data_IF_582438651443
#
_entry.id   IF_582438651443
#
_cell.length_a   1.000
_cell.length_b   1.000
_cell.length_c   1.000
_cell.angle_alpha   90.00
_cell.angle_beta   90.00
_cell.angle_gamma   90.00
#
_symmetry.space_group_name_H-M   'P 1'
#
loop_
_entity.id
_entity.type
_entity.pdbx_description
1 polymer ?
#
# COMPACT_ATOMS: atom_id res chain seq x y z
N UNK A 1 -42.68 27.30 36.92
CA UNK A 1 -43.11 28.13 35.93
C UNK A 1 -42.48 26.85 34.68
N UNK A 2 -43.30 26.54 33.75
CA UNK A 2 -42.66 25.73 32.76
C UNK A 2 -42.40 26.35 31.73
N UNK A 3 -41.58 25.96 30.55
CA UNK A 3 -42.04 25.57 29.48
C UNK A 3 -40.34 25.18 28.53
N UNK A 4 -40.55 23.93 28.19
CA UNK A 4 -39.74 23.41 27.68
C UNK A 4 -38.70 23.76 26.03
N UNK A 5 -37.44 23.54 25.91
CA UNK A 5 -37.55 23.54 24.56
C UNK A 5 -36.38 22.24 24.29
N UNK A 6 -36.73 21.43 24.29
CA UNK A 6 -35.85 20.39 23.69
C UNK A 6 -35.63 20.17 22.12
N UNK A 7 -34.07 20.23 22.15
CA UNK A 7 -33.56 19.55 20.37
C UNK A 7 -32.93 17.92 20.62
N UNK A 8 -33.34 17.52 20.35
CA UNK A 8 -32.45 16.27 19.64
C UNK A 8 -32.16 16.66 18.64
N UNK A 9 -30.65 16.38 18.47
CA UNK A 9 -30.28 16.05 16.91
C UNK A 9 -30.33 14.72 16.41
N UNK A 10 -31.86 14.41 16.00
CA UNK A 10 -31.28 12.98 15.54
C UNK A 10 -30.67 12.65 14.20
N UNK A 11 -29.39 12.78 14.18
CA UNK A 11 -28.79 11.63 13.45
C UNK A 11 -29.07 10.74 12.50
N UNK A 12 -29.92 10.76 12.19
CA UNK A 12 -30.15 9.15 11.48
C UNK A 12 -29.42 8.83 10.28
N UNK A 13 -28.53 8.11 10.24
CA UNK A 13 -28.00 7.46 9.32
C UNK A 13 -28.51 6.36 8.65
N UNK A 14 -29.47 7.09 7.60
CA UNK A 14 -30.30 6.13 7.14
C UNK A 14 -29.15 4.84 5.84
N UNK A 15 -29.13 3.91 6.74
CA UNK A 15 -28.88 2.54 5.69
C UNK A 15 -30.22 2.13 5.10
N UNK A 16 -29.43 3.03 3.66
CA UNK A 16 -30.81 2.64 2.57
C UNK A 16 -30.49 1.18 2.09
N UNK A 17 -31.73 0.33 2.80
CA UNK A 17 -31.46 -1.06 2.09
C UNK A 17 -32.12 -0.87 0.35
N UNK A 18 -31.49 -1.55 0.12
CA UNK A 18 -31.25 -1.05 -1.23
C UNK A 18 -31.37 -2.95 -1.64
N UNK A 19 -31.88 -3.71 -1.88
CA UNK A 19 -32.24 -4.86 -2.50
C UNK A 19 -32.17 -5.03 -3.74
N UNK A 20 -31.21 -4.22 -4.62
CA UNK A 20 -31.19 -5.13 -5.73
C UNK A 20 -30.23 -5.97 -6.04
N UNK A 21 -30.82 -6.31 -6.97
CA UNK A 21 -29.71 -8.03 -7.68
C UNK A 21 -28.27 -7.16 -7.55
N UNK A 22 -27.44 -8.07 -6.49
CA UNK A 22 -25.98 -7.78 -5.77
C UNK A 22 -25.24 -7.51 -7.14
N UNK A 23 -25.67 -7.95 -8.45
CA UNK A 23 -25.06 -7.17 -9.88
C UNK A 23 -25.44 -6.08 -10.08
N UNK A 24 -26.71 -5.48 -9.66
CA UNK A 24 -26.88 -3.88 -10.00
C UNK A 24 -26.34 -2.96 -8.93
N UNK A 25 -25.95 -3.30 -7.58
CA UNK A 25 -25.33 -2.54 -7.14
C UNK A 25 -23.94 -2.33 -7.02
N UNK A 26 -23.17 -3.61 -7.59
CA UNK A 26 -22.04 -3.20 -8.22
C UNK A 26 -21.74 -2.33 -9.44
N UNK A 27 -22.52 -2.28 -10.27
CA UNK A 27 -22.40 -1.17 -11.57
C UNK A 27 -22.27 0.28 -11.00
N UNK A 28 -23.41 0.59 -9.77
CA UNK A 28 -23.52 1.66 -8.86
C UNK A 28 -22.35 1.89 -8.51
N UNK A 29 -22.10 1.34 -7.46
CA UNK A 29 -20.90 1.06 -6.70
C UNK A 29 -19.46 1.23 -7.51
N UNK A 30 -19.19 0.64 -8.63
CA UNK A 30 -18.40 1.43 -9.54
C UNK A 30 -18.31 2.57 -10.03
N UNK A 31 -19.52 3.11 -10.44
CA UNK A 31 -19.36 4.65 -10.75
C UNK A 31 -19.39 5.44 -9.55
N UNK A 32 -19.62 5.44 -8.41
CA UNK A 32 -19.36 6.04 -7.64
C UNK A 32 -18.16 6.26 -6.53
N UNK A 33 -17.40 5.08 -6.92
CA UNK A 33 -16.07 4.52 -5.94
C UNK A 33 -15.16 5.18 -7.06
N UNK A 34 -15.46 5.14 -8.68
CA UNK A 34 -15.08 6.03 -9.63
C UNK A 34 -14.83 7.64 -9.64
N UNK A 35 -16.00 8.08 -9.35
CA UNK A 35 -16.58 9.23 -9.11
C UNK A 35 -15.55 9.41 -7.50
N UNK A 36 -15.52 8.87 -7.05
CA UNK A 36 -14.66 9.54 -5.63
C UNK A 36 -13.29 9.47 -5.96
N UNK A 37 -12.76 8.47 -6.43
CA UNK A 37 -11.29 8.61 -6.76
C UNK A 37 -10.81 9.92 -7.44
N UNK A 38 -12.01 10.08 -8.50
CA UNK A 38 -11.56 11.46 -9.08
C UNK A 38 -12.02 12.71 -8.41
N UNK A 39 -12.61 12.76 -7.81
CA UNK A 39 -12.94 13.72 -7.35
C UNK A 39 -12.02 13.60 -5.83
N UNK A 40 -11.14 12.97 -5.32
CA UNK A 40 -10.21 12.92 -4.13
C UNK A 40 -8.85 13.59 -4.80
N UNK A 41 -8.41 13.22 -6.41
CA UNK A 41 -7.50 13.47 -6.81
C UNK A 41 -7.55 15.26 -7.23
N UNK A 42 -8.92 15.70 -7.23
CA UNK A 42 -8.85 16.96 -7.16
C UNK A 42 -8.81 18.02 -5.92
N UNK A 43 -9.20 17.37 -4.92
CA UNK A 43 -9.81 17.91 -3.73
C UNK A 43 -8.53 17.80 -2.66
N UNK A 44 -7.76 16.29 -2.44
CA UNK A 44 -7.00 15.72 -1.27
C UNK A 44 -7.54 15.69 -0.35
N UNK A 45 -8.89 15.06 -0.45
CA UNK A 45 -9.83 15.00 0.84
C UNK A 45 -9.49 13.93 1.92
N UNK A 46 -9.15 12.49 1.15
CA UNK A 46 -8.57 11.35 1.87
C UNK A 46 -7.07 11.11 1.96
N UNK A 47 -7.05 10.73 3.32
CA UNK A 47 -5.81 9.83 3.66
C UNK A 47 -5.02 9.23 2.20
N UNK A 48 -3.61 9.04 1.78
CA UNK A 48 -2.90 8.62 0.85
C UNK A 48 -3.78 7.15 0.68
N UNK A 49 -3.88 5.94 1.97
CA UNK A 49 -4.49 5.08 2.37
C UNK A 49 -5.27 4.44 2.21
N UNK A 50 -6.19 5.74 2.78
CA UNK A 50 -7.42 5.82 2.06
C UNK A 50 -8.16 5.58 0.43
N UNK A 51 -7.44 6.54 -0.04
CA UNK A 51 -7.18 6.98 -1.99
C UNK A 51 -7.14 5.15 -2.08
N UNK A 52 -5.72 4.74 -1.91
CA UNK A 52 -5.17 3.47 -2.51
C UNK A 52 -6.49 2.25 -2.41
N UNK A 53 -6.79 2.18 -1.11
CA UNK A 53 -8.40 1.01 -0.72
C UNK A 53 -9.73 1.84 -1.53
N UNK A 54 -9.65 3.09 -1.72
CA UNK A 54 -10.89 2.97 -2.54
C UNK A 54 -10.67 2.76 -4.41
N UNK A 55 -9.49 2.92 -4.84
CA UNK A 55 -9.06 1.97 -6.16
C UNK A 55 -9.33 0.43 -6.07
N UNK A 56 -8.88 0.12 -4.97
CA UNK A 56 -8.89 -1.87 -4.75
C UNK A 56 -10.60 -1.47 -4.85
N UNK A 57 -11.21 -1.00 -3.77
CA UNK A 57 -12.81 -1.25 -4.13
C UNK A 57 -13.78 -1.08 -4.98
N UNK A 58 -13.12 0.57 -6.49
CA UNK A 58 -13.39 0.17 -7.10
C UNK A 58 -13.29 -1.18 -8.40
N UNK A 59 -11.66 -1.74 -8.38
CA UNK A 59 -11.45 -2.25 -9.02
C UNK A 59 -12.52 -3.91 -9.18
N UNK A 60 -12.58 -3.96 -7.72
CA UNK A 60 -13.68 -4.89 -7.22
C UNK A 60 -14.56 -4.80 -7.68
N UNK A 61 -15.57 -3.85 -7.49
CA UNK A 61 -17.04 -3.50 -7.86
C UNK A 61 -17.04 -3.84 -9.53
N UNK A 62 -15.98 -3.52 -10.39
CA UNK A 62 -15.80 -3.51 -11.60
C UNK A 62 -16.05 -4.97 -11.74
N UNK A 63 -14.99 -5.79 -11.28
CA UNK A 63 -14.75 -7.32 -11.63
C UNK A 63 -16.30 -7.69 -10.99
N UNK A 64 -17.16 -7.69 -10.09
CA UNK A 64 -18.25 -8.24 -9.39
C UNK A 64 -19.42 -7.16 -10.50
N UNK A 65 -18.95 -6.40 -11.31
CA UNK A 65 -20.34 -5.73 -12.93
C UNK A 65 -20.96 -7.70 -13.34
N UNK A 66 -22.07 -7.71 -14.03
CA UNK A 66 -22.32 -8.88 -14.25
C UNK A 66 -21.51 -8.76 -15.78
N UNK A 67 -21.82 -7.71 -16.70
CA UNK A 67 -20.91 -7.39 -17.68
C UNK A 67 -19.39 -7.85 -17.65
N UNK A 68 -18.66 -7.54 -16.60
CA UNK A 68 -17.55 -8.64 -16.31
C UNK A 68 -17.35 -9.89 -16.61
N UNK A 69 -18.40 -10.29 -15.31
CA UNK A 69 -18.67 -11.85 -15.63
C UNK A 69 -19.35 -12.25 -17.50
N UNK A 70 -19.89 -10.86 -18.26
CA UNK A 70 -20.39 -11.81 -19.90
C UNK A 70 -18.89 -11.70 -20.14
N UNK A 71 -18.40 -10.78 -20.29
CA UNK A 71 -16.71 -10.77 -21.22
C UNK A 71 -15.87 -12.17 -20.81
N UNK A 72 -15.72 -12.75 -19.69
CA UNK A 72 -15.15 -13.52 -19.17
C UNK A 72 -15.93 -14.85 -19.53
N UNK A 73 -17.35 -14.96 -19.75
CA UNK A 73 -17.78 -16.50 -20.50
C UNK A 73 -18.37 -16.02 -21.96
N UNK A 74 -17.76 -14.98 -22.40
CA UNK A 74 -17.88 -14.82 -23.98
C UNK A 74 -19.28 -14.37 -24.33
N UNK A 75 -19.98 -13.91 -23.80
CA UNK A 75 -21.62 -12.86 -23.56
C UNK A 75 -21.39 -11.54 -24.51
N UNK A 76 -19.86 -10.90 -24.02
CA UNK A 76 -19.56 -9.85 -24.34
C UNK A 76 -18.09 -10.13 -25.20
N UNK A 77 -18.30 -9.61 -26.60
CA UNK A 77 -16.94 -9.33 -26.74
C UNK A 77 -16.17 -8.52 -26.44
N UNK A 78 -14.67 -7.35 -26.55
CA UNK A 78 -14.09 -6.62 -26.11
C UNK A 78 -14.61 -5.35 -26.64
N UNK A 79 -15.14 -5.49 -28.06
CA UNK A 79 -15.56 -3.87 -27.86
C UNK A 79 -17.20 -3.92 -27.34
N UNK A 80 -17.91 -4.63 -27.01
CA UNK A 80 -19.13 -4.50 -26.27
C UNK A 80 -18.78 -4.28 -24.95
N UNK A 81 -17.57 -4.92 -24.45
CA UNK A 81 -17.18 -4.61 -23.14
C UNK A 81 -16.49 -2.90 -22.85
N UNK A 82 -15.83 -2.61 -23.81
CA UNK A 82 -15.38 -1.57 -23.69
C UNK A 82 -15.95 -0.11 -24.25
N UNK A 83 -17.05 -0.73 -24.88
CA UNK A 83 -18.45 0.48 -25.49
C UNK A 83 -19.05 0.46 -23.80
N UNK A 84 -19.18 -0.13 -23.31
CA UNK A 84 -20.17 -0.38 -21.93
C UNK A 84 -19.32 0.41 -20.83
N UNK A 85 -17.69 0.16 -20.73
CA UNK A 85 -17.22 0.23 -19.52
C UNK A 85 -16.91 2.24 -19.91
N UNK A 86 -17.19 2.37 -20.75
CA UNK A 86 -16.45 3.97 -21.59
C UNK A 86 -17.94 4.80 -21.21
N UNK A 87 -18.98 4.14 -20.96
CA UNK A 87 -20.33 4.90 -20.69
C UNK A 87 -19.77 5.01 -19.18
N UNK A 88 -19.38 3.99 -18.35
CA UNK A 88 -19.48 4.31 -17.05
C UNK A 88 -18.35 5.04 -16.45
N UNK A 89 -17.38 5.44 -17.17
CA UNK A 89 -15.92 6.64 -17.04
C UNK A 89 -16.60 7.09 -17.45
N UNK A 90 -17.39 7.82 -18.59
CA UNK A 90 -17.82 9.13 -18.53
C UNK A 90 -18.51 9.58 -18.16
N UNK A 91 -19.67 8.63 -17.15
CA UNK A 91 -20.65 9.06 -15.80
C UNK A 91 -20.07 9.30 -14.59
N UNK A 92 -19.06 8.85 -14.52
CA UNK A 92 -18.08 9.28 -12.94
C UNK A 92 -17.61 10.23 -13.32
N UNK A 93 -16.86 10.86 -14.61
CA UNK A 93 -16.38 11.99 -15.01
C UNK A 93 -16.96 12.92 -14.97
N UNK A 94 -18.19 12.55 -15.19
CA UNK A 94 -19.35 13.54 -15.10
C UNK A 94 -19.51 14.11 -13.60
N UNK A 95 -19.88 13.44 -13.00
CA UNK A 95 -20.10 13.55 -11.49
C UNK A 95 -19.20 14.21 -11.11
N UNK A 96 -17.94 13.86 -10.78
CA UNK A 96 -16.79 14.37 -10.33
C UNK A 96 -16.64 15.72 -10.74
N UNK A 97 -16.94 15.77 -12.31
CA UNK A 97 -16.66 17.64 -12.87
C UNK A 97 -17.97 18.03 -12.51
N UNK A 98 -19.06 17.88 -12.11
CA UNK A 98 -20.04 18.56 -11.74
C UNK A 98 -20.15 18.94 -10.04
N UNK A 99 -19.51 18.17 -9.72
CA UNK A 99 -19.39 17.92 -8.24
C UNK A 99 -18.25 18.92 -7.83
N UNK A 100 -16.88 19.05 -8.04
CA UNK A 100 -16.06 19.78 -7.77
C UNK A 100 -15.28 19.76 -6.44
N UNK A 101 -14.69 20.40 -6.00
CA UNK A 101 -14.20 20.66 -4.49
C UNK A 101 -15.38 21.39 -3.59
N UNK A 102 -16.38 20.99 -3.68
CA UNK A 102 -17.82 21.28 -3.26
C UNK A 102 -18.34 21.03 -1.31
N UNK A 103 -19.04 21.06 -0.86
CA UNK A 103 -19.78 19.76 -0.27
C UNK A 103 -20.73 19.41 -1.11
N UNK A 104 -21.36 19.32 -2.44
CA UNK A 104 -21.56 18.14 -3.02
C UNK A 104 -20.19 17.09 -2.61
N UNK A 105 -19.40 17.23 -2.89
CA UNK A 105 -17.92 16.02 -2.82
C UNK A 105 -18.45 15.20 -1.54
N UNK A 106 -19.03 15.84 -0.21
CA UNK A 106 -19.26 14.95 0.72
C UNK A 106 -19.65 13.44 1.35
N UNK A 107 -20.77 13.70 0.28
CA UNK A 107 -21.75 12.26 0.23
C UNK A 107 -20.48 11.32 -0.88
N UNK A 108 -20.17 11.25 -1.66
CA UNK A 108 -18.86 10.71 -2.49
C UNK A 108 -17.62 10.17 -1.62
N UNK A 109 -16.94 11.30 -0.54
CA UNK A 109 -15.73 11.37 -0.01
C UNK A 109 -15.97 10.32 1.29
N UNK A 110 -16.80 10.67 1.81
CA UNK A 110 -17.78 9.43 2.88
C UNK A 110 -18.07 8.07 2.51
N UNK A 111 -18.61 7.53 1.38
CA UNK A 111 -19.18 6.67 0.82
C UNK A 111 -17.90 5.68 0.61
N UNK A 112 -16.28 6.84 0.25
CA UNK A 112 -15.37 6.04 -0.20
C UNK A 112 -14.58 5.61 0.59
N UNK A 113 -14.56 6.93 1.56
CA UNK A 113 -13.84 6.46 3.07
C UNK A 113 -14.70 4.88 3.92
N UNK A 114 -15.87 5.03 3.72
CA UNK A 114 -16.93 3.83 4.37
C UNK A 114 -15.83 3.00 3.88
N UNK A 115 -16.09 2.67 2.55
CA UNK A 115 -14.92 1.80 1.35
C UNK A 115 -13.68 1.56 2.03
N UNK A 116 -13.01 2.32 2.26
CA UNK A 116 -11.73 2.13 2.01
C UNK A 116 -11.17 2.00 3.57
N UNK A 117 -11.95 2.07 4.32
CA UNK A 117 -11.80 1.91 5.66
C UNK A 117 -12.30 0.57 6.05
N UNK A 118 -13.25 -0.20 5.95
CA UNK A 118 -13.70 -1.31 5.91
C UNK A 118 -12.29 -2.24 5.36
N UNK A 119 -11.72 -2.20 4.28
CA UNK A 119 -10.68 -2.67 3.32
C UNK A 119 -9.44 -3.30 4.47
N UNK A 120 -9.09 -1.31 4.97
CA UNK A 120 -7.93 -1.49 5.42
C UNK A 120 -8.09 -1.84 7.25
N UNK A 121 -9.32 -1.96 7.38
CA UNK A 121 -9.09 -2.33 9.24
C UNK A 121 -9.46 -3.76 8.85
N UNK A 122 -9.78 -4.65 7.89
CA UNK A 122 -9.90 -6.41 7.86
C UNK A 122 -8.17 -6.49 7.53
N UNK A 123 -7.33 -5.81 6.68
CA UNK A 123 -6.24 -6.05 6.41
C UNK A 123 -5.10 -6.03 7.48
N UNK A 124 -5.52 -4.67 8.84
CA UNK A 124 -4.94 -5.17 9.83
C UNK A 124 -5.66 -6.13 10.92
N UNK A 125 -6.66 -6.54 10.71
CA UNK A 125 -7.26 -7.74 11.54
C UNK A 125 -6.68 -9.30 10.98
N UNK A 126 -6.26 -9.49 9.81
CA UNK A 126 -5.46 -10.22 9.45
C UNK A 126 -3.81 -10.10 9.82
N UNK A 127 -2.94 -8.71 9.57
CA UNK A 127 -2.10 -8.45 9.94
C UNK A 127 -1.60 -9.48 11.53
N UNK A 128 -2.40 -8.59 12.09
CA UNK A 128 -2.54 -9.37 13.97
C UNK A 128 -2.91 -10.79 13.72
N UNK A 129 -4.03 -11.22 12.98
CA UNK A 129 -3.59 -13.04 13.46
C UNK A 129 -2.71 -13.13 12.94
N UNK A 130 -2.17 -13.00 11.48
CA UNK A 130 -0.26 -13.75 10.80
C UNK A 130 0.74 -13.40 12.03
N UNK A 131 0.39 -12.58 12.67
CA UNK A 131 1.74 -12.12 13.71
C UNK A 131 1.57 -13.00 15.08
N UNK A 132 0.05 -13.17 15.25
CA UNK A 132 0.05 -13.99 16.40
C UNK A 132 0.21 -15.48 16.29
N UNK A 133 0.25 -16.29 14.84
CA UNK A 133 0.84 -17.37 14.81
C UNK A 133 1.61 -18.29 15.60
N UNK A 134 1.87 -19.62 15.96
CA UNK A 134 2.85 -19.75 16.64
C UNK A 134 4.64 -19.88 15.87
N UNK A 135 5.36 -19.65 16.65
CA UNK A 135 6.66 -18.72 16.43
C UNK A 135 7.56 -19.90 15.17
N UNK A 136 6.87 -20.50 15.44
CA UNK A 136 7.78 -22.55 14.26
C UNK A 136 6.65 -22.11 13.45
N UNK A 137 5.36 -21.29 13.28
CA UNK A 137 4.50 -21.21 11.57
C UNK A 137 5.35 -20.97 10.67
N UNK A 138 5.46 -21.78 9.43
CA UNK A 138 5.95 -20.87 8.03
C UNK A 138 5.37 -19.94 7.48
N UNK A 139 3.67 -19.53 8.36
CA UNK A 139 2.95 -18.88 7.36
C UNK A 139 2.43 -17.38 8.20
N UNK A 140 3.66 -17.42 9.74
CA UNK A 140 4.07 -16.25 10.43
C UNK A 140 4.61 -15.57 9.90
N UNK A 141 3.68 -14.13 9.98
CA UNK A 141 4.67 -12.72 9.36
C UNK A 141 4.42 -12.04 10.76
N UNK A 142 5.34 -11.76 11.60
CA UNK A 142 5.18 -10.96 12.79
C UNK A 142 5.49 -9.22 12.54
N UNK A 143 5.23 -8.75 13.11
CA UNK A 143 4.82 -7.80 13.13
C UNK A 143 6.31 -6.64 13.81
N UNK A 144 6.85 -5.81 13.28
CA UNK A 144 7.23 -4.84 14.53
C UNK A 144 6.48 -3.98 15.32
N UNK A 145 7.40 -3.27 16.38
CA UNK A 145 6.46 -2.75 17.27
C UNK A 145 5.98 -1.43 16.63
N UNK A 146 6.67 -0.40 15.72
CA UNK A 146 6.34 0.06 14.91
C UNK A 146 4.72 0.18 14.12
N UNK A 147 5.07 -1.24 13.54
CA UNK A 147 3.75 -1.43 12.57
C UNK A 147 2.14 -1.79 13.64
N UNK A 148 2.87 -2.43 14.74
CA UNK A 148 2.01 -2.46 15.91
C UNK A 148 1.44 -1.14 16.49
N UNK A 149 1.88 -0.25 16.50
CA UNK A 149 1.66 1.24 17.04
C UNK A 149 1.06 1.77 15.92
N UNK A 150 1.40 2.26 14.71
CA UNK A 150 0.75 2.33 13.75
C UNK A 150 -0.48 1.74 13.59
N UNK A 151 -0.68 0.66 13.47
CA UNK A 151 -1.80 0.06 13.29
C UNK A 151 -2.81 0.34 14.54
N UNK A 152 -2.47 0.30 16.00
CA UNK A 152 -2.83 0.95 17.46
C UNK A 152 -3.78 2.64 16.58
N UNK A 153 -2.83 3.36 16.39
CA UNK A 153 -2.84 4.63 16.01
C UNK A 153 -4.18 4.87 15.00
N UNK A 154 -4.02 3.98 13.78
CA UNK A 154 -5.35 3.89 13.02
C UNK A 154 -6.39 3.45 13.56
N UNK A 155 -6.54 2.21 14.11
CA UNK A 155 -7.65 2.08 15.00
C UNK A 155 -8.57 3.25 16.24
N UNK A 156 -7.37 3.96 16.45
CA UNK A 156 -7.50 5.56 17.30
C UNK A 156 -8.13 6.32 16.49
N UNK A 157 -7.93 6.13 15.36
CA UNK A 157 -8.50 7.71 14.47
C UNK A 157 -9.72 6.90 14.03
N UNK A 158 -10.10 5.35 13.40
CA UNK A 158 -11.45 4.71 13.35
C UNK A 158 -12.35 5.05 14.38
N UNK A 159 -11.95 4.74 15.75
CA UNK A 159 -12.64 4.97 16.98
C UNK A 159 -13.35 6.46 16.83
N UNK A 160 -12.67 7.42 16.84
CA UNK A 160 -13.03 8.80 16.65
C UNK A 160 -13.76 9.22 15.50
N UNK A 161 -13.56 8.41 14.17
CA UNK A 161 -14.76 8.43 13.07
C UNK A 161 -16.65 7.84 13.19
N UNK A 162 -16.23 6.41 13.39
CA UNK A 162 -17.05 5.89 14.45
C UNK A 162 -17.79 5.75 15.17
N UNK A 163 -17.31 6.49 16.32
CA UNK A 163 -17.68 6.68 17.26
C UNK A 163 -18.56 5.79 18.35
N UNK A 164 -19.34 6.04 19.07
CA UNK A 164 -20.20 4.78 18.98
C UNK A 164 -20.71 3.33 18.20
N UNK A 165 -20.54 3.65 16.60
CA UNK A 165 -20.65 2.47 15.80
C UNK A 165 -19.29 2.00 15.60
N UNK A 166 -18.13 2.34 16.14
CA UNK A 166 -16.88 1.67 15.98
C UNK A 166 -17.40 0.00 16.27
N UNK A 167 -17.65 -0.42 17.60
CA UNK A 167 -17.63 -1.64 18.02
C UNK A 167 -18.57 -2.94 17.05
N UNK A 168 -19.17 -1.63 16.04
CA UNK A 168 -20.18 -2.87 15.48
C UNK A 168 -19.56 -2.61 13.91
N UNK A 169 -18.85 -1.86 13.66
CA UNK A 169 -17.90 -1.44 12.13
C UNK A 169 -17.07 -2.95 12.59
N UNK A 170 -16.43 -2.61 13.73
CA UNK A 170 -15.00 -3.69 14.28
C UNK A 170 -15.46 -5.06 14.19
N UNK A 171 -16.25 -5.41 15.01
CA UNK A 171 -16.95 -6.71 14.76
C UNK A 171 -17.18 -7.69 13.42
N UNK A 172 -18.05 -6.63 12.69
CA UNK A 172 -18.02 -6.94 11.10
C UNK A 172 -17.18 -7.14 10.29
N UNK A 173 -16.31 -6.36 10.84
CA UNK A 173 -14.54 -6.76 9.95
C UNK A 173 -13.84 -7.53 10.09
N UNK A 174 -13.71 -7.82 11.60
CA UNK A 174 -13.48 -8.81 12.08
C UNK A 174 -13.98 -10.32 11.06
N UNK A 175 -15.38 -10.85 11.41
CA UNK A 175 -15.50 -10.96 11.16
C UNK A 175 -15.12 -11.67 9.57
N UNK A 176 -15.40 -10.99 8.76
CA UNK A 176 -15.49 -10.69 7.04
C UNK A 176 -13.57 -11.10 7.23
N UNK A 177 -13.50 -10.64 7.85
CA UNK A 177 -11.33 -11.20 7.99
C UNK A 177 -11.29 -12.68 7.88
N UNK A 178 -11.98 -13.19 9.01
CA UNK A 178 -11.60 -15.08 8.97
C UNK A 178 -12.82 -15.55 7.84
N UNK A 179 -13.59 -14.86 7.38
CA UNK A 179 -14.69 -15.20 6.24
C UNK A 179 -13.36 -15.71 4.71
N UNK A 180 -12.30 -14.87 5.07
CA UNK A 180 -11.09 -14.59 4.08
C UNK A 180 -10.39 -15.51 4.01
N UNK A 181 -10.13 -16.29 5.53
CA UNK A 181 -9.26 -17.63 5.26
C UNK A 181 -10.09 -18.54 5.17
N UNK A 182 -9.06 -19.81 4.88
CA UNK A 182 -9.13 -21.47 4.47
C UNK A 182 -9.96 -21.46 5.80
N UNK A 183 -11.29 -22.41 5.56
CA UNK A 183 -12.21 -23.02 6.73
C UNK A 183 -11.38 -23.51 7.75
N UNK A 184 -10.14 -24.55 7.59
CA UNK A 184 -9.14 -24.78 8.47
C UNK A 184 -8.46 -23.73 9.56
N UNK A 185 -7.82 -22.52 9.37
CA UNK A 185 -7.91 -21.54 10.03
C UNK A 185 -8.58 -21.39 11.24
N UNK A 186 -7.39 -21.34 12.29
CA UNK A 186 -7.91 -21.28 14.35
C UNK A 186 -8.66 -19.40 13.65
N UNK A 187 -9.55 -19.34 15.05
CA UNK A 187 -9.91 -18.04 14.92
C UNK A 187 -10.38 -17.61 16.45
N UNK A 188 -9.60 -17.14 16.98
CA UNK A 188 -9.00 -16.51 18.30
C UNK A 188 -10.05 -15.98 18.88
N UNK A 189 -11.83 -15.35 17.87
CA UNK A 189 -12.56 -14.41 18.31
C UNK A 189 -13.44 -14.96 18.35
N UNK A 190 -13.77 -16.59 18.17
CA UNK A 190 -14.98 -16.87 18.11
C UNK A 190 -16.09 -16.92 19.42
N UNK A 191 -17.01 -16.45 19.96
CA UNK A 191 -17.97 -16.07 20.77
C UNK A 191 -18.39 -17.39 21.37
N UNK A 192 -18.60 -18.54 20.54
CA UNK A 192 -19.07 -19.96 21.50
C UNK A 192 -17.95 -20.67 22.20
N UNK A 193 -16.40 -20.41 22.37
CA UNK A 193 -15.60 -20.94 22.72
C UNK A 193 -15.39 -22.42 22.34
N UNK A 194 -16.25 -22.98 21.42
CA UNK A 194 -16.30 -24.40 20.98
C UNK A 194 -14.90 -24.61 20.20
N UNK A 195 -14.14 -25.49 20.53
CA UNK A 195 -13.06 -27.09 20.26
C UNK A 195 -12.03 -26.94 18.97
N UNK A 196 -11.85 -25.47 19.82
CA UNK A 196 -9.98 -25.22 19.13
C UNK A 196 -9.08 -25.47 20.38
N UNK A 197 -8.79 -27.02 21.13
CA UNK A 197 -8.18 -27.38 22.11
C UNK A 197 -6.79 -27.81 21.51
N UNK A 198 -5.74 -26.97 22.03
CA UNK A 198 -4.42 -26.39 21.78
C UNK A 198 -3.59 -28.34 21.51
N UNK A 199 -4.49 -29.42 21.50
CA UNK A 199 -3.83 -30.54 21.42
C UNK A 199 -4.34 -30.97 20.17
N UNK A 200 -4.39 -30.02 18.96
CA UNK A 200 -4.81 -30.25 17.50
C UNK A 200 -3.51 -30.16 16.86
N UNK A 201 -2.54 -29.39 17.30
CA UNK A 201 -1.12 -28.41 16.95
C UNK A 201 -0.09 -30.11 16.36
N UNK A 202 -0.76 -30.96 16.05
CA UNK A 202 0.39 -32.24 15.46
C UNK A 202 0.51 -31.43 14.00
N UNK A 203 1.84 -31.60 13.90
CA UNK A 203 2.53 -31.54 12.34
C UNK A 203 2.27 -31.96 10.99
N UNK A 204 0.93 -32.11 11.10
CA UNK A 204 -0.30 -31.69 9.98
C UNK A 204 -0.04 -30.53 8.72
N UNK A 205 0.12 -29.16 9.68
CA UNK A 205 0.30 -28.06 9.03
C UNK A 205 1.76 -27.86 8.03
N UNK A 206 2.52 -28.69 8.45
CA UNK A 206 4.11 -28.96 7.84
C UNK A 206 3.91 -29.91 6.67
N UNK A 207 2.70 -31.14 6.50
CA UNK A 207 2.05 -31.75 5.47
C UNK A 207 1.24 -31.71 4.50
N UNK A 208 0.28 -30.88 5.17
CA UNK A 208 -1.43 -30.69 4.48
C UNK A 208 -1.81 -29.18 3.94
N UNK A 209 -0.84 -28.31 4.24
CA UNK A 209 -0.82 -26.45 4.12
C UNK A 209 -1.52 -26.76 2.85
N UNK A 210 -2.40 -25.92 2.78
CA UNK A 210 -3.65 -25.96 1.23
C UNK A 210 -4.04 -27.15 0.86
N UNK A 211 -5.27 -28.04 1.34
CA UNK A 211 -6.09 -29.51 0.80
C UNK A 211 -6.66 -28.93 -0.65
N UNK A 212 -6.23 -27.61 -0.96
CA UNK A 212 -6.86 -27.38 -2.41
C UNK A 212 -6.19 -25.44 -2.70
N UNK A 213 -6.28 -25.62 -4.17
CA UNK A 213 -5.64 -24.76 -4.96
C UNK A 213 -6.61 -23.48 -4.51
N UNK A 214 -7.91 -23.59 -3.95
CA UNK A 214 -8.61 -22.58 -3.21
C UNK A 214 -7.99 -22.19 -2.20
N UNK A 215 -8.01 -22.90 -1.03
CA UNK A 215 -7.51 -22.85 0.19
C UNK A 215 -5.98 -22.00 -0.20
N UNK A 216 -5.10 -22.05 -1.09
CA UNK A 216 -4.14 -21.28 -1.64
C UNK A 216 -4.04 -20.00 -1.74
N UNK A 217 -4.89 -20.32 -2.17
CA UNK A 217 -4.81 -18.49 -3.39
C UNK A 217 -5.89 -17.51 -2.03
N UNK A 218 -6.73 -18.13 -1.13
CA UNK A 218 -7.53 -17.54 -0.14
C UNK A 218 -6.26 -16.96 1.01
N UNK A 219 -5.24 -18.33 1.25
CA UNK A 219 -4.28 -18.13 2.24
C UNK A 219 -3.51 -16.70 2.04
N UNK A 220 -2.87 -16.87 0.21
CA UNK A 220 -1.82 -16.41 -0.21
C UNK A 220 -2.87 -14.69 -0.18
N UNK A 221 -3.80 -14.31 -0.52
CA UNK A 221 -4.81 -12.97 -1.00
C UNK A 221 -4.82 -12.35 0.48
N UNK A 222 -5.53 -13.42 1.35
CA UNK A 222 -4.99 -12.72 2.82
C UNK A 222 -4.07 -12.26 3.72
N UNK A 223 -2.68 -13.18 3.29
CA UNK A 223 -1.20 -13.03 3.42
C UNK A 223 -1.09 -11.35 2.47
N UNK A 224 -1.42 -10.88 1.56
CA UNK A 224 -0.94 -9.72 0.63
C UNK A 224 -2.49 -9.17 1.03
N UNK A 225 -2.88 -9.09 1.29
CA UNK A 225 -3.66 -7.93 2.09
C UNK A 225 -3.75 -7.75 3.88
N UNK A 226 -2.89 -8.23 4.16
CA UNK A 226 -2.71 -7.68 5.59
C UNK A 226 -0.92 -7.11 5.65
N UNK A 227 -0.56 -7.46 4.49
CA UNK A 227 1.05 -6.47 4.55
C UNK A 227 0.87 -5.09 3.87
N UNK A 228 -0.14 -5.32 2.92
CA UNK A 228 -0.47 -4.21 2.11
C UNK A 228 -0.55 -2.74 2.74
N UNK A 229 -1.84 -3.56 3.81
CA UNK A 229 -2.77 -2.48 4.98
C UNK A 229 -1.93 -2.31 5.92
N UNK A 230 -1.10 -2.69 6.53
CA UNK A 230 -0.36 -2.59 7.32
C UNK A 230 0.82 -2.07 7.13
N UNK A 231 1.62 -1.98 5.65
CA UNK A 231 2.67 -0.86 5.43
C UNK A 231 2.15 0.37 4.83
N UNK A 232 0.86 0.16 4.22
CA UNK A 232 0.53 1.64 3.77
C UNK A 232 -0.07 2.23 5.27
N UNK A 233 -0.56 1.66 5.82
CA UNK A 233 -0.79 2.41 7.29
C UNK A 233 0.24 2.82 8.25
N UNK A 234 1.74 2.14 8.48
CA UNK A 234 2.63 2.48 8.99
C UNK A 234 3.43 3.55 8.35
N UNK A 235 3.56 3.58 6.80
CA UNK A 235 3.90 4.59 6.36
C UNK A 235 3.41 6.32 6.24
N UNK A 236 1.60 5.62 6.74
CA UNK A 236 0.97 7.45 6.37
C UNK A 236 0.88 7.62 7.86
N UNK A 237 0.80 7.30 9.05
CA UNK A 237 1.09 7.34 10.35
C UNK A 237 2.77 7.98 10.45
N UNK A 238 3.82 7.39 9.71
CA UNK A 238 4.94 7.86 9.91
C UNK A 238 5.51 9.09 9.38
N UNK A 239 4.54 9.53 8.33
CA UNK A 239 4.56 10.49 7.84
C UNK A 239 3.83 11.75 8.21
N UNK A 240 2.55 11.75 8.86
CA UNK A 240 1.91 12.48 9.63
C UNK A 240 2.64 12.48 11.42
N UNK A 241 3.58 12.00 11.60
CA UNK A 241 3.81 12.21 12.97
C UNK A 241 5.50 12.71 12.59
N UNK A 242 6.00 13.16 11.55
CA UNK A 242 6.88 13.64 11.23
C UNK A 242 6.55 14.92 10.22
N UNK A 243 5.16 15.96 9.94
CA UNK A 243 5.28 16.60 9.92
C UNK A 243 4.93 16.86 8.26
N UNK A 244 4.85 15.39 7.53
CA UNK A 244 4.65 15.09 6.27
C UNK A 244 3.33 14.76 6.33
N UNK A 245 2.60 15.33 4.84
CA UNK A 245 1.17 14.60 4.58
C UNK A 245 1.19 13.87 2.86
N UNK A 246 0.65 13.01 3.46
CA UNK A 246 0.52 11.96 1.94
C UNK A 246 0.00 12.09 0.98
N UNK A 247 -0.52 13.03 -0.30
CA UNK A 247 -1.32 13.06 -1.25
C UNK A 247 -1.41 12.22 -2.32
N UNK A 248 -2.60 11.23 -2.95
CA UNK A 248 -2.25 11.14 -4.14
C UNK A 248 -2.21 11.84 -5.66
N UNK A 249 -1.41 11.91 -6.44
CA UNK A 249 -0.86 12.52 -7.72
C UNK A 249 -1.19 11.67 -8.90
N UNK A 250 -2.15 12.05 -9.60
CA UNK A 250 -1.95 11.16 -10.93
C UNK A 250 -0.95 11.85 -11.75
N UNK A 251 -0.39 10.56 -12.27
CA UNK A 251 0.47 11.17 -13.44
C UNK A 251 0.27 10.65 -14.70
N UNK A 252 -0.59 9.90 -15.15
CA UNK A 252 -1.45 9.44 -16.13
C UNK A 252 -3.09 8.85 -15.61
N UNK A 253 -3.68 8.82 -16.76
CA UNK A 253 -5.09 8.44 -16.74
C UNK A 253 -5.40 7.01 -15.95
N UNK A 254 -4.28 6.13 -15.65
CA UNK A 254 -4.33 5.08 -14.69
C UNK A 254 -3.49 5.16 -13.92
N UNK A 255 -2.35 6.01 -13.50
CA UNK A 255 -1.37 5.53 -12.64
C UNK A 255 -1.32 6.94 -11.37
N UNK A 256 -1.72 6.81 -10.38
CA UNK A 256 -1.45 7.50 -9.31
C UNK A 256 -0.27 7.04 -8.59
N UNK A 257 0.39 7.88 -8.31
CA UNK A 257 1.93 7.93 -7.15
C UNK A 257 1.21 8.43 -5.45
N UNK A 258 2.28 8.38 -4.92
CA UNK A 258 1.79 9.34 -3.07
C UNK A 258 2.78 10.23 -3.40
N UNK A 259 2.73 11.66 -2.99
CA UNK A 259 3.34 12.43 -3.21
C UNK A 259 3.46 13.12 -1.57
N UNK A 260 4.69 13.13 -1.04
CA UNK A 260 4.89 14.37 0.42
C UNK A 260 5.31 15.68 0.33
N UNK A 261 4.13 16.01 0.77
CA UNK A 261 3.98 17.57 1.08
C UNK A 261 3.65 17.97 2.56
N UNK A 262 4.84 18.89 3.03
CA UNK A 262 4.81 19.63 4.04
C UNK A 262 3.39 20.25 4.64
N UNK A 263 2.88 19.02 5.96
CA UNK A 263 2.07 19.54 6.64
C UNK A 263 2.14 21.07 7.30
N UNK A 264 3.22 22.20 7.85
CA UNK A 264 3.09 22.89 8.75
C UNK A 264 3.15 24.27 7.56
N UNK A 265 3.07 23.95 6.28
CA UNK A 265 2.51 24.94 5.70
C UNK A 265 3.93 25.74 5.28
N UNK A 266 5.18 25.13 5.01
CA UNK A 266 6.78 25.74 4.94
C UNK A 266 6.72 25.75 3.20
N UNK A 267 7.24 26.72 2.68
CA UNK A 267 7.64 26.46 1.23
C UNK A 267 6.95 24.91 0.82
N UNK A 268 6.12 24.78 -0.25
CA UNK A 268 5.83 23.51 -0.48
C UNK A 268 6.87 22.76 -1.30
N UNK A 269 7.80 21.71 0.02
CA UNK A 269 8.49 20.58 -0.59
C UNK A 269 7.52 19.27 -1.10
N UNK A 270 7.52 18.93 -2.45
CA UNK A 270 6.75 18.28 -3.10
C UNK A 270 7.49 17.08 -3.39
N UNK A 271 7.31 16.16 -2.80
CA UNK A 271 8.25 14.79 -3.16
C UNK A 271 7.40 13.98 -3.59
N UNK A 272 7.98 13.56 -4.70
CA UNK A 272 7.03 12.24 -5.37
C UNK A 272 7.48 10.80 -4.98
N UNK A 273 7.05 9.92 -4.25
CA UNK A 273 7.34 8.81 -4.24
C UNK A 273 7.38 8.23 -5.20
N UNK A 274 8.46 7.21 -5.26
CA UNK A 274 9.12 6.77 -6.58
C UNK A 274 9.03 4.67 -6.15
N UNK A 275 9.58 4.88 -5.03
CA UNK A 275 9.68 3.37 -4.78
C UNK A 275 9.58 3.22 -2.75
N UNK A 276 8.46 1.98 -2.65
CA UNK A 276 8.25 2.40 -1.04
C UNK A 276 6.69 2.25 -0.68
N UNK A 277 6.15 2.27 0.24
CA UNK A 277 7.15 1.55 1.63
C UNK A 277 7.83 0.15 1.09
N UNK A 278 9.21 -0.38 1.61
CA UNK A 278 9.75 -1.25 1.53
C UNK A 278 10.58 -1.57 2.44
N UNK A 279 11.41 -2.73 2.75
CA UNK A 279 11.86 -3.80 3.76
C UNK A 279 13.04 -3.36 3.06
N UNK A 280 14.66 -3.09 3.78
CA UNK A 280 15.40 -3.39 3.39
C UNK A 280 16.79 -4.46 4.84
N UNK A 281 17.43 -4.92 4.31
CA UNK A 281 18.05 -6.01 5.21
C UNK A 281 19.48 -5.63 5.14
N UNK A 282 19.80 -5.05 6.10
CA UNK A 282 20.99 -4.68 6.33
C UNK A 282 22.37 -6.06 6.42
N UNK A 283 23.81 -5.71 6.43
CA UNK A 283 24.44 -6.61 6.51
C UNK A 283 24.48 -7.75 7.87
N UNK A 284 24.09 -7.52 8.90
CA UNK A 284 24.04 -7.83 9.76
C UNK A 284 22.28 -8.05 10.81
N UNK A 285 21.52 -8.43 9.08
CA UNK A 285 20.28 -9.46 9.49
C UNK A 285 19.31 -7.85 10.07
N UNK A 286 19.24 -6.65 10.69
CA UNK A 286 18.42 -5.62 10.80
C UNK A 286 17.52 -5.37 9.73
N UNK A 287 16.31 -5.07 9.68
CA UNK A 287 15.55 -4.67 8.85
C UNK A 287 14.72 -3.57 9.04
N UNK A 288 15.21 -2.49 8.37
CA UNK A 288 14.77 -0.99 7.70
C UNK A 288 14.04 -1.41 6.89
N UNK A 289 13.09 -0.07 6.99
CA UNK A 289 11.71 0.35 6.63
C UNK A 289 12.35 1.74 5.40
N UNK A 290 12.23 1.77 4.40
CA UNK A 290 12.33 3.08 3.55
C UNK A 290 11.57 2.84 2.53
N UNK A 291 11.33 4.50 2.01
CA UNK A 291 10.85 4.73 0.68
C UNK A 291 11.84 5.71 0.35
N UNK A 292 12.18 6.04 -1.67
CA UNK A 292 12.83 6.53 -2.09
C UNK A 292 11.57 7.81 -2.89
N UNK A 293 12.09 9.12 -2.85
CA UNK A 293 11.35 9.49 -3.36
C UNK A 293 12.19 10.61 -4.50
N UNK A 294 11.28 11.50 -5.41
CA UNK A 294 11.87 12.15 -6.42
C UNK A 294 11.91 13.75 -5.91
N UNK A 295 12.98 14.49 -5.56
CA UNK A 295 13.06 15.73 -5.15
C UNK A 295 12.87 16.71 -6.15
N UNK A 296 12.50 17.93 -5.49
CA UNK A 296 11.70 19.04 -6.90
C UNK A 296 13.41 19.86 -7.39
N UNK A 297 14.44 19.10 -7.26
CA UNK A 297 15.78 19.33 -8.10
C UNK A 297 16.20 18.70 -9.17
N UNK A 298 15.21 16.95 -9.20
CA UNK A 298 15.40 16.43 -9.87
C UNK A 298 16.36 14.91 -9.42
N UNK A 299 16.96 15.31 -8.01
CA UNK A 299 17.67 14.19 -7.22
C UNK A 299 16.48 13.30 -6.75
N UNK A 300 17.26 12.13 -5.99
CA UNK A 300 16.67 11.21 -5.18
C UNK A 300 17.00 11.36 -3.59
N UNK A 301 15.72 11.64 -2.83
CA UNK A 301 15.95 11.09 -1.53
C UNK A 301 15.59 9.69 -0.91
N UNK A 302 16.81 8.70 -0.36
CA UNK A 302 16.57 7.92 0.40
C UNK A 302 15.95 8.47 1.96
N UNK A 303 14.33 8.04 2.09
CA UNK A 303 13.90 7.98 3.72
C UNK A 303 13.65 7.43 4.18
N UNK A 304 14.74 6.88 5.18
CA UNK A 304 14.39 5.42 6.60
C UNK A 304 13.40 6.09 7.65
N UNK A 305 12.75 4.90 8.02
CA UNK A 305 11.93 4.85 9.22
C UNK A 305 11.56 3.77 9.92
N UNK A 306 11.10 3.61 10.83
CA UNK A 306 11.17 2.49 12.12
C UNK A 306 12.20 2.51 13.18
N UNK A 307 12.71 1.81 14.21
CA UNK A 307 12.97 1.78 15.19
C UNK A 307 14.53 1.38 14.48
N UNK A 308 14.14 0.09 13.71
CA UNK A 308 16.11 -0.15 12.90
C UNK A 308 16.39 0.80 12.24
N UNK A 309 16.13 1.93 11.67
CA UNK A 309 16.59 3.18 11.40
C UNK A 309 17.62 4.04 12.48
N UNK A 310 17.65 3.78 13.31
CA UNK A 310 18.34 4.48 14.46
C UNK A 310 19.85 3.41 14.50
N UNK A 311 20.01 2.75 13.97
CA UNK A 311 21.32 2.09 13.15
C UNK A 311 22.16 2.98 11.99
N UNK A 312 21.61 3.66 11.37
CA UNK A 312 21.86 4.55 10.78
C UNK A 312 22.60 5.72 10.94
N UNK A 313 23.03 6.11 10.81
CA UNK A 313 23.55 8.23 10.70
C UNK A 313 24.18 8.57 9.52
N UNK A 314 24.20 10.04 10.05
CA UNK A 314 24.68 10.82 9.17
C UNK A 314 26.04 10.56 8.41
N UNK A 315 27.07 9.30 9.04
CA UNK A 315 28.34 8.96 8.21
C UNK A 315 27.65 7.47 8.17
N UNK A 316 26.97 7.18 7.76
CA UNK A 316 26.72 5.84 7.04
C UNK A 316 26.64 5.74 5.59
N UNK A 317 26.77 4.49 5.03
CA UNK A 317 26.98 4.52 3.45
C UNK A 317 25.38 4.14 2.78
N UNK A 318 25.11 5.00 2.11
CA UNK A 318 24.18 4.80 0.99
C UNK A 318 24.84 5.11 -0.22
N UNK A 319 24.61 4.40 -1.47
CA UNK A 319 25.07 4.04 -2.56
C UNK A 319 23.87 3.77 -3.07
N UNK A 320 23.65 4.42 -4.78
CA UNK A 320 23.22 3.80 -5.68
C UNK A 320 23.69 3.39 -7.12
N UNK A 321 24.14 2.22 -7.44
CA UNK A 321 24.36 1.53 -8.76
C UNK A 321 23.43 1.26 -9.39
N UNK A 322 23.69 1.77 -10.54
CA UNK A 322 22.94 1.99 -11.66
C UNK A 322 23.90 1.57 -13.11
N UNK A 323 23.09 0.66 -13.88
CA UNK A 323 23.71 0.04 -15.34
C UNK A 323 23.82 1.35 -16.17
N UNK A 324 24.90 1.42 -16.46
CA UNK A 324 24.79 2.32 -18.03
C UNK A 324 24.59 1.70 -18.98
N UNK A 325 25.34 0.23 -18.87
CA UNK A 325 25.49 -0.89 -21.05
C UNK A 325 24.16 -1.38 -20.44
N UNK A 326 23.09 -1.58 -21.83
CA UNK A 326 21.98 -2.62 -21.71
C UNK A 326 23.06 -4.00 -21.37
N UNK A 327 22.10 -4.94 -21.07
CA UNK A 327 21.96 -6.54 -20.21
C UNK A 327 22.61 -7.20 -21.44
N UNK A 328 23.68 -8.30 -21.63
CA UNK A 328 23.98 -9.18 -22.38
C UNK A 328 22.41 -9.52 -23.26
N UNK A 329 23.38 -10.03 -24.32
CA UNK A 329 22.04 -10.77 -25.00
C UNK A 329 21.64 -12.63 -24.34
N UNK A 330 20.49 -12.91 -24.21
CA UNK A 330 20.46 -13.73 -23.78
C UNK A 330 19.97 -13.97 -22.09
N UNK A 331 20.11 -12.58 -21.51
CA UNK A 331 19.64 -12.47 -20.41
C UNK A 331 18.20 -11.15 -20.19
N UNK A 332 17.89 -11.32 -19.42
CA UNK A 332 16.62 -10.37 -19.04
C UNK A 332 17.30 -9.43 -17.52
N UNK A 333 16.57 -8.30 -17.65
CA UNK A 333 17.20 -7.22 -16.94
C UNK A 333 17.03 -8.19 -15.12
N UNK A 334 16.79 -8.88 -15.08
CA UNK A 334 16.42 -9.58 -13.91
C UNK A 334 17.71 -10.41 -13.77
N UNK A 335 17.72 -11.26 -14.64
CA UNK A 335 18.78 -12.58 -14.90
C UNK A 335 20.12 -12.02 -14.86
N UNK A 336 20.58 -10.90 -15.26
CA UNK A 336 21.40 -10.37 -15.19
C UNK A 336 21.36 -10.17 -14.02
N UNK A 337 20.50 -9.05 -13.45
CA UNK A 337 21.06 -8.46 -12.12
C UNK A 337 21.53 -9.34 -11.16
N UNK A 338 21.37 -10.90 -11.35
CA UNK A 338 21.35 -11.40 -10.31
C UNK A 338 23.02 -12.17 -10.33
N UNK A 339 23.67 -11.86 -11.20
CA UNK A 339 25.18 -12.33 -11.88
C UNK A 339 25.97 -11.58 -10.95
N UNK A 340 27.36 -12.19 -10.63
CA UNK A 340 28.32 -11.50 -10.04
C UNK A 340 28.69 -10.30 -11.12
N UNK A 341 29.25 -10.62 -12.48
CA UNK A 341 29.26 -9.75 -13.55
C UNK A 341 28.52 -8.42 -13.65
N UNK A 342 27.14 -8.25 -12.97
CA UNK A 342 26.84 -7.21 -12.96
C UNK A 342 27.22 -5.82 -12.23
N UNK A 343 27.88 -6.16 -11.12
CA UNK A 343 28.65 -5.01 -10.52
C UNK A 343 30.10 -4.97 -11.01
N UNK A 344 30.46 -5.30 -11.87
CA UNK A 344 32.14 -5.27 -12.97
C UNK A 344 31.38 -3.49 -13.72
N UNK A 345 30.49 -3.17 -13.99
CA UNK A 345 30.18 -2.14 -15.15
C UNK A 345 29.01 -0.91 -14.36
N UNK A 346 28.53 -1.25 -13.40
CA UNK A 346 27.53 0.01 -13.01
C UNK A 346 28.41 0.95 -12.46
N UNK A 347 27.56 2.49 -12.69
CA UNK A 347 28.25 3.74 -11.96
C UNK A 347 27.34 3.99 -10.60
N UNK A 348 28.40 3.77 -9.80
CA UNK A 348 27.55 4.86 -8.53
C UNK A 348 27.70 5.81 -8.55
N UNK A 349 26.51 6.27 -7.41
CA UNK A 349 26.38 7.68 -7.09
C UNK A 349 26.03 7.36 -5.65
N UNK A 350 27.12 8.33 -4.70
CA UNK A 350 26.90 8.38 -3.54
C UNK A 350 25.93 9.10 -2.86
N UNK A 351 24.99 8.38 -1.56
CA UNK A 351 23.96 9.57 -1.22
C UNK A 351 25.08 10.15 0.01
N UNK A 352 24.59 11.41 -0.35
CA UNK A 352 24.93 12.41 0.75
C UNK A 352 23.70 12.61 1.89
N UNK A 353 24.05 12.52 3.44
CA UNK A 353 23.24 12.85 4.29
C UNK A 353 22.77 14.42 4.58
N UNK A 354 21.26 14.11 4.94
CA UNK A 354 20.86 15.09 4.98
C UNK A 354 20.14 15.75 6.45
N UNK A 355 20.29 16.88 6.84
CA UNK A 355 19.65 17.42 8.59
C UNK A 355 17.90 17.50 8.24
N UNK A 356 17.58 17.86 6.93
CA UNK A 356 16.18 18.68 6.83
C UNK A 356 15.18 17.12 7.47
N UNK A 357 14.01 17.58 7.79
CA UNK A 357 13.14 16.78 8.30
C UNK A 357 13.17 15.02 7.04
N UNK A 358 12.57 14.04 8.15
CA UNK A 358 12.49 12.57 6.86
C UNK A 358 11.38 11.90 7.81
N UNK A 359 11.69 10.74 7.52
CA UNK A 359 10.29 10.11 8.16
C UNK A 359 10.74 9.51 9.63
N UNK A 360 11.55 9.98 10.07
CA UNK A 360 12.15 9.74 11.51
C UNK A 360 13.38 9.07 11.87
N UNK A 361 14.00 8.93 10.92
CA UNK A 361 15.81 7.77 10.58
C UNK A 361 15.99 8.93 9.62
N UNK A 362 17.48 8.58 9.29
CA UNK A 362 18.37 9.51 8.51
C UNK A 362 18.02 9.49 6.87
N UNK A 363 18.44 10.93 6.48
CA UNK A 363 18.10 10.97 4.90
C UNK A 363 19.28 11.02 4.25
N UNK A 364 19.36 10.50 2.94
CA UNK A 364 20.58 10.47 1.73
C UNK A 364 20.28 11.32 0.45
N UNK A 365 20.67 12.01 0.22
CA UNK A 365 20.01 12.38 -1.18
C UNK A 365 20.96 12.10 -2.30
N UNK A 366 20.65 11.75 -3.03
CA UNK A 366 21.46 10.95 -4.47
C UNK A 366 21.23 12.11 -5.32
N UNK A 367 22.72 12.62 -6.34
CA UNK A 367 22.38 13.59 -6.99
C UNK A 367 21.38 13.35 -8.69
N UNK A 368 20.75 14.61 -9.03
CA UNK A 368 20.01 14.14 -10.12
C UNK A 368 20.77 13.49 -11.54
N UNK A 369 22.32 13.36 -11.65
CA UNK A 369 22.76 12.72 -12.32
C UNK A 369 22.22 11.34 -12.08
N UNK A 370 22.03 10.80 -11.04
CA UNK A 370 21.33 9.28 -10.65
C UNK A 370 20.27 8.62 -11.47
N UNK A 371 19.36 10.23 -11.35
CA UNK A 371 18.17 9.90 -12.21
C UNK A 371 18.28 9.89 -13.78
N UNK A 372 19.18 10.55 -13.63
CA UNK A 372 19.21 10.95 -15.60
C UNK A 372 19.77 9.26 -16.11
N UNK A 373 20.75 8.74 -15.34
CA UNK A 373 21.35 7.22 -15.74
C UNK A 373 20.34 6.04 -15.67
N UNK A 374 19.45 6.44 -14.26
CA UNK A 374 18.24 5.32 -14.30
C UNK A 374 17.76 5.52 -15.55
N UNK A 375 16.94 6.90 -15.89
CA UNK A 375 16.28 7.08 -17.10
C UNK A 375 16.68 6.53 -18.61
N UNK A 376 17.58 6.74 -18.88
CA UNK A 376 18.91 6.67 -19.92
C UNK A 376 18.94 5.31 -20.43
N UNK A 377 18.64 4.12 -19.82
CA UNK A 377 18.29 2.80 -20.08
C UNK A 377 17.08 2.53 -19.93
N UNK A 378 16.09 2.23 -20.75
CA UNK A 378 14.95 1.73 -20.72
C UNK A 378 15.06 0.06 -20.46
N UNK A 379 16.38 -0.66 -20.66
CA UNK A 379 16.66 -2.18 -21.07
C UNK A 379 16.76 -2.47 -19.55
N UNK A 380 17.14 -1.78 -18.73
CA UNK A 380 18.32 -1.89 -17.47
C UNK A 380 16.80 -1.42 -16.42
N UNK A 381 15.92 -2.00 -16.21
CA UNK A 381 14.88 -2.33 -14.93
C UNK A 381 15.00 -2.03 -13.56
N UNK A 382 16.60 -2.51 -13.51
CA UNK A 382 16.89 -2.54 -12.19
C UNK A 382 17.82 -1.74 -11.36
N UNK A 383 18.15 -1.31 -10.54
CA UNK A 383 19.24 -0.75 -9.87
C UNK A 383 19.23 -1.40 -8.02
N UNK A 384 20.39 -1.36 -7.79
CA UNK A 384 21.34 -1.55 -5.84
C UNK A 384 21.24 -0.27 -5.31
N UNK A 385 20.50 -0.04 -4.75
CA UNK A 385 20.72 0.38 -3.31
C UNK A 385 21.90 -0.38 -2.79
N UNK A 386 22.57 -0.21 -2.15
CA UNK A 386 23.78 -0.57 -1.31
C UNK A 386 23.19 0.73 -0.11
N UNK A 387 23.02 -0.05 1.13
CA UNK A 387 22.91 0.74 2.60
C UNK A 387 23.44 -0.46 3.48
N UNK A 388 24.65 0.15 4.50
CA UNK A 388 25.41 -0.19 5.68
C UNK A 388 25.00 1.23 6.84
N UNK A 389 25.51 0.30 8.06
CA UNK A 389 25.53 1.45 8.95
C UNK A 389 26.90 2.05 9.06
N UNK A 390 28.32 1.36 8.66
CA UNK A 390 29.35 1.55 8.55
C UNK A 390 29.62 2.83 7.58
N UNK A 391 30.45 3.69 7.97
CA UNK A 391 30.93 4.78 6.96
C UNK A 391 32.08 4.03 6.03
N UNK A 392 32.09 4.33 4.70
CA UNK A 392 33.20 3.73 3.05
C UNK A 392 32.71 2.35 2.95
N UNK A 393 31.45 2.21 3.23
CA UNK A 393 31.53 0.26 3.49
C UNK A 393 31.31 -0.23 1.84
N UNK A 394 31.93 -1.17 1.64
CA UNK A 394 31.44 -1.44 -0.04
C UNK A 394 30.62 -3.13 0.11
N UNK A 395 29.41 -2.87 -1.12
CA UNK A 395 28.81 -4.36 -0.43
C UNK A 395 29.97 -5.50 -0.86
N UNK A 396 29.27 -6.41 -0.26
CA UNK A 396 29.79 -7.98 -0.40
C UNK A 396 29.66 -8.82 -1.66
N UNK A 397 30.79 -9.08 -2.34
CA UNK A 397 29.98 -10.25 -3.37
C UNK A 397 28.99 -10.64 -3.36
N UNK A 398 27.48 -11.36 -4.09
CA UNK A 398 26.85 -11.87 -3.84
C UNK A 398 27.29 -13.42 -3.20
N UNK A 399 26.72 -13.93 -2.53
CA UNK A 399 27.42 -15.45 -2.25
C UNK A 399 26.29 -16.13 -2.50
N UNK A 400 26.30 -16.59 -3.58
CA UNK A 400 25.64 -17.85 -4.23
C UNK A 400 24.87 -17.38 -4.97
N UNK A 401 23.77 -18.12 -5.86
CA UNK A 401 22.46 -17.16 -6.12
C UNK A 401 21.47 -16.79 -5.24
N UNK A 402 21.66 -16.66 -4.19
CA UNK A 402 20.62 -15.43 -3.07
C UNK A 402 20.31 -14.60 -3.90
N UNK A 403 19.24 -13.89 -3.89
CA UNK A 403 18.80 -12.37 -4.11
C UNK A 403 19.95 -11.32 -4.01
N UNK A 404 20.18 -10.62 -4.54
CA UNK A 404 20.62 -9.51 -4.56
C UNK A 404 19.83 -8.46 -3.29
N UNK A 405 20.12 -7.62 -2.19
CA UNK A 405 19.81 -7.23 -1.33
C UNK A 405 19.24 -5.61 -2.54
N UNK A 406 18.38 -4.52 -1.53
CA UNK A 406 18.19 -3.32 -2.34
C UNK A 406 18.03 -3.39 -3.49
N UNK A 407 17.28 -4.29 -4.39
CA UNK A 407 16.78 -4.50 -5.53
C UNK A 407 15.76 -3.01 -5.60
N UNK A 408 15.33 -2.24 -6.91
CA UNK A 408 14.62 -1.39 -7.35
C UNK A 408 14.35 -1.47 -8.56
N UNK A 409 13.01 -1.34 -8.91
CA UNK A 409 12.49 -1.44 -10.29
C UNK A 409 12.32 -0.26 -10.74
N UNK A 410 13.35 0.32 -12.33
CA UNK A 410 13.11 1.35 -12.69
C UNK A 410 12.13 1.22 -13.84
N UNK A 411 11.16 0.17 -14.06
CA UNK A 411 9.90 0.24 -14.57
C UNK A 411 8.80 1.39 -13.64
N UNK A 412 8.51 0.70 -12.50
CA UNK A 412 8.17 1.99 -11.42
C UNK A 412 8.38 3.61 -11.32
N UNK A 413 10.05 4.05 -11.68
CA UNK A 413 10.71 4.92 -12.05
C UNK A 413 10.56 5.96 -13.23
N UNK A 414 10.89 5.18 -14.18
CA UNK A 414 11.12 5.50 -15.48
C UNK A 414 9.36 6.06 -16.21
N UNK A 415 8.39 5.38 -15.79
CA UNK A 415 6.73 5.99 -16.32
C UNK A 415 6.56 7.59 -15.51
N UNK A 416 6.93 7.60 -14.47
CA UNK A 416 6.99 9.17 -13.63
C UNK A 416 8.17 10.23 -14.09
N UNK A 417 8.91 9.71 -14.85
CA UNK A 417 9.91 11.09 -15.59
C UNK A 417 9.98 11.17 -17.29
N UNK A 418 8.70 10.64 -17.26
CA UNK A 418 8.05 11.28 -19.09
C UNK A 418 7.28 12.41 -18.59
#
# INVERSE_FOLDING_TARGET
MRVHGSGTVTSALLLATMTGTAWAGAVEDYVNLRATELIDLQCKALKYVEHTHVVVARDEALRNTQESGWLRNGKFDDAQYQSWFDAREATALQIAASTGCTKAAEPYLLFGRGKANELIYRGLVLAFYFDGLPADSLDRAPLTDDQKLAAQRYDGFLQQIYQANFPAFADAQRQLAFDALPATSFNPFSPTGQDGGWDGLGLDLLGGALRSDEDYNKFWSARSQASTAVDAVELEVVAESNGWRLIPESVDAHTTIPVLTRSDGAAPVRMQLWAGPTTYRLGDDRVLRMVIARQPDGGLRLMTYGTASAALSASSTARLFVQNAPHPEGFTSWSYFETASWRDTPVAFDGTAVEAACLGGPCFDFPAEAVNAITANPGNDLVELFLAAEPDAVPSPPVDKATRPGRLSVYSLARLGG
#
